data_IF_968451393013
#
_entry.id   IF_968451393013
#
_cell.length_a   1.000
_cell.length_b   1.000
_cell.length_c   1.000
_cell.angle_alpha   90.00
_cell.angle_beta   90.00
_cell.angle_gamma   90.00
#
_symmetry.space_group_name_H-M   'P 1'
#
loop_
_entity.id
_entity.type
_entity.pdbx_description
1 polymer ?
#
# COMPACT_ATOMS: atom_id res chain seq x y z
N UNK A 1 13.58 -7.87 -10.08
CA UNK A 1 11.82 -7.32 -10.03
C UNK A 1 11.54 -6.11 -9.54
N UNK A 2 11.35 -5.42 -10.57
CA UNK A 2 10.87 -3.52 -10.36
C UNK A 2 10.11 -3.53 -9.01
N UNK A 3 9.16 -4.61 -8.45
CA UNK A 3 8.36 -3.92 -7.04
C UNK A 3 9.54 -5.41 -6.45
N UNK A 4 9.52 -4.70 -5.11
CA UNK A 4 10.28 -5.58 -3.85
C UNK A 4 10.26 -4.75 -2.38
N UNK A 5 9.32 -5.59 -2.24
CA UNK A 5 9.27 -5.07 -0.15
C UNK A 5 10.52 -5.42 0.90
N UNK A 6 10.73 -4.47 1.11
CA UNK A 6 12.52 -4.91 1.84
C UNK A 6 11.29 -4.75 3.65
N UNK A 7 11.95 -4.72 4.64
CA UNK A 7 11.83 -4.22 5.46
C UNK A 7 10.85 -3.33 6.19
N UNK A 8 10.69 -1.90 5.71
CA UNK A 8 9.58 -1.01 6.18
C UNK A 8 8.66 -0.48 4.74
N UNK A 9 8.30 -1.60 3.85
CA UNK A 9 7.86 -0.83 2.59
C UNK A 9 8.92 -1.41 1.34
N UNK A 10 8.15 -1.22 0.24
CA UNK A 10 8.86 -1.05 -1.15
C UNK A 10 9.40 0.42 -1.47
N UNK A 11 10.85 0.34 -1.46
CA UNK A 11 11.65 1.56 -2.34
C UNK A 11 12.12 1.45 -3.01
N UNK A 12 12.25 2.72 -3.95
CA UNK A 12 12.29 2.48 -4.79
C UNK A 12 13.08 4.01 -5.81
N UNK A 13 13.84 4.08 -6.71
CA UNK A 13 14.39 5.29 -7.45
C UNK A 13 13.24 5.83 -8.49
N UNK A 14 13.25 6.99 -8.37
CA UNK A 14 12.38 8.21 -8.91
C UNK A 14 12.63 7.90 -10.67
N UNK A 15 11.11 7.42 -11.41
CA UNK A 15 11.58 7.45 -12.69
C UNK A 15 12.20 6.16 -13.04
N UNK A 16 12.54 5.49 -12.42
CA UNK A 16 13.01 3.97 -13.01
C UNK A 16 12.50 3.30 -12.44
N UNK A 17 12.36 2.62 -10.88
CA UNK A 17 11.35 1.96 -10.58
C UNK A 17 10.08 2.07 -9.99
N UNK A 18 10.35 3.45 -8.85
CA UNK A 18 9.13 3.58 -8.71
C UNK A 18 8.88 4.74 -9.64
N UNK A 19 7.95 4.14 -10.41
CA UNK A 19 6.85 5.08 -11.38
C UNK A 19 5.59 5.52 -11.57
N UNK A 20 4.45 5.88 -12.03
CA UNK A 20 3.03 5.90 -11.35
C UNK A 20 2.56 4.53 -11.73
N UNK A 21 3.21 4.12 -12.68
CA UNK A 21 2.76 2.28 -12.99
C UNK A 21 2.79 1.51 -11.77
N UNK A 22 4.03 0.88 -11.39
CA UNK A 22 4.80 0.63 -10.05
C UNK A 22 3.37 0.98 -9.62
N UNK A 23 3.72 2.16 -8.90
CA UNK A 23 2.84 2.36 -7.93
C UNK A 23 1.35 1.84 -8.03
N UNK A 24 0.82 2.23 -9.09
CA UNK A 24 -0.89 1.56 -9.48
C UNK A 24 -0.70 0.41 -8.78
N UNK A 25 -0.23 -0.85 -9.41
CA UNK A 25 -0.01 -1.73 -9.07
C UNK A 25 -0.17 -2.18 -7.40
N UNK A 26 0.79 -1.71 -6.68
CA UNK A 26 0.86 -1.78 -5.34
C UNK A 26 -0.27 -1.15 -4.66
N UNK A 27 -0.55 -0.18 -5.01
CA UNK A 27 -1.84 0.63 -4.25
C UNK A 27 -2.99 -0.42 -4.72
N UNK A 28 -2.80 -1.09 -6.12
CA UNK A 28 -3.89 -2.15 -5.69
C UNK A 28 -3.83 -3.27 -5.21
N UNK A 29 -3.18 -4.14 -4.62
CA UNK A 29 -2.33 -5.13 -4.41
C UNK A 29 -2.88 -4.68 -2.75
N UNK A 30 -2.48 -3.57 -2.22
CA UNK A 30 -2.76 -3.02 -0.83
C UNK A 30 -4.34 -3.33 -1.25
N UNK A 31 -5.22 -2.45 -1.49
CA UNK A 31 -6.80 -2.85 -1.78
C UNK A 31 -7.21 -4.10 -1.80
N UNK A 32 -6.69 -4.80 -2.50
CA UNK A 32 -7.25 -6.23 -2.75
C UNK A 32 -6.58 -6.96 -1.31
N UNK A 33 -5.56 -6.92 -0.66
CA UNK A 33 -5.22 -7.34 0.27
C UNK A 33 -6.26 -6.84 1.84
N UNK A 34 -6.51 -5.60 1.87
CA UNK A 34 -7.17 -5.01 2.92
C UNK A 34 -8.45 -5.90 2.77
N UNK A 35 -9.05 -5.74 1.48
CA UNK A 35 -10.58 -6.32 0.85
C UNK A 35 -10.63 -7.95 1.03
N UNK A 36 -9.14 -8.83 1.44
CA UNK A 36 -9.50 -9.95 1.69
C UNK A 36 -9.70 -10.30 3.38
N UNK A 37 -10.68 -11.68 3.18
CA UNK A 37 -10.77 -12.10 5.06
C UNK A 37 -9.58 -12.02 5.39
N UNK A 38 -8.41 -12.55 5.00
CA UNK A 38 -7.50 -12.37 5.59
C UNK A 38 -6.88 -11.78 6.33
N UNK A 39 -6.63 -10.48 5.94
CA UNK A 39 -6.66 -8.99 6.61
C UNK A 39 -6.60 -8.68 8.29
N UNK A 40 -8.49 -8.53 8.56
CA UNK A 40 -8.93 -8.14 9.42
C UNK A 40 -9.02 -9.26 10.83
N UNK A 41 -7.82 -10.22 11.06
CA UNK A 41 -7.64 -11.95 11.84
C UNK A 41 -7.67 -10.91 13.56
N UNK A 42 -7.41 -10.35 13.65
CA UNK A 42 -7.25 -9.61 14.51
C UNK A 42 -8.07 -8.33 15.84
N UNK A 43 -9.06 -7.70 14.71
CA UNK A 43 -9.86 -6.58 15.34
C UNK A 43 -10.91 -7.44 16.36
N UNK A 44 -11.11 -6.17 17.44
CA UNK A 44 -12.37 -6.74 18.18
C UNK A 44 -13.47 -6.59 17.32
N UNK A 45 -14.24 -7.49 18.07
CA UNK A 45 -15.94 -7.95 17.56
C UNK A 45 -16.37 -6.32 17.41
N UNK A 46 -16.85 -5.73 16.59
CA UNK A 46 -17.77 -4.43 16.18
C UNK A 46 -16.86 -3.44 16.15
N UNK A 47 -15.02 -3.81 15.98
CA UNK A 47 -14.11 -2.80 15.38
C UNK A 47 -13.50 -3.19 14.04
N UNK A 48 -14.05 -3.42 13.42
CA UNK A 48 -13.35 -3.85 12.24
C UNK A 48 -13.28 -2.07 10.99
N UNK A 49 -11.95 -1.92 10.71
CA UNK A 49 -11.51 -0.86 9.83
C UNK A 49 -12.91 -1.35 8.81
N UNK A 50 -13.27 -0.06 7.95
CA UNK A 50 -13.92 0.46 6.79
C UNK A 50 -12.85 -0.12 5.74
N UNK A 51 -12.84 -1.32 4.87
CA UNK A 51 -11.87 -2.07 3.87
C UNK A 51 -12.12 -1.14 2.67
N UNK A 52 -13.15 0.04 2.23
CA UNK A 52 -13.05 0.84 1.41
C UNK A 52 -12.41 2.08 1.81
N UNK A 53 -11.74 2.85 2.87
CA UNK A 53 -11.56 3.86 3.44
C UNK A 53 -9.77 3.68 4.12
N UNK A 54 -9.26 4.00 2.98
CA UNK A 54 -7.86 4.67 3.55
C UNK A 54 -7.18 6.02 3.62
N UNK A 55 -6.29 6.13 4.94
CA UNK A 55 -5.71 7.14 4.57
C UNK A 55 -4.11 7.31 4.03
N UNK A 56 -3.82 8.12 3.27
CA UNK A 56 -2.51 8.48 2.53
C UNK A 56 -1.99 9.49 3.05
N UNK A 57 -0.67 9.01 4.12
CA UNK A 57 -0.06 10.05 4.08
C UNK A 57 1.62 10.19 3.31
N UNK A 58 2.03 11.65 2.98
CA UNK A 58 3.49 11.39 2.05
C UNK A 58 4.20 12.78 2.90
N UNK A 59 5.34 12.78 2.14
CA UNK A 59 6.57 13.66 2.59
C UNK A 59 6.88 14.60 1.46
N UNK A 60 7.93 15.72 2.06
CA UNK A 60 8.02 17.04 0.95
C UNK A 60 8.72 16.57 -0.33
N UNK A 61 8.80 15.68 -0.58
CA UNK A 61 10.35 15.52 -2.09
C UNK A 61 9.37 15.11 -3.42
N UNK A 62 9.74 15.76 -3.73
CA UNK A 62 9.15 16.18 -5.73
C UNK A 62 8.12 14.82 -5.76
N UNK A 63 7.45 15.09 -6.81
CA UNK A 63 6.54 14.14 -7.20
C UNK A 63 5.80 12.89 -5.93
N UNK A 64 5.79 13.28 -4.93
CA UNK A 64 4.92 13.16 -3.68
C UNK A 64 3.30 13.37 -3.84
#
# INVERSE_FOLDING_TARGET
MPIHFGTDGWRAVMSDTFTFHNLRLVAQAIADAIKSDSWDVGSPPGKSPDPEKMIVGFDTRFLS
#
